data_IF_230590650132
#
_entry.id   IF_230590650132
#
_cell.length_a   1.000
_cell.length_b   1.000
_cell.length_c   1.000
_cell.angle_alpha   90.00
_cell.angle_beta   90.00
_cell.angle_gamma   90.00
#
_symmetry.space_group_name_H-M   'P 1'
#
loop_
_entity.id
_entity.type
_entity.pdbx_description
1 polymer ?
#
# COMPACT_ATOMS: atom_id res chain seq x y z
N UNK A 1 8.40 -0.08 -3.18
CA UNK A 1 9.69 -0.90 -3.31
C UNK A 1 9.42 -1.88 -4.42
N UNK A 2 8.34 -1.87 -4.76
CA UNK A 2 7.86 -2.76 -5.70
C UNK A 2 8.09 -1.76 -7.26
N UNK A 3 7.51 -0.93 -7.47
CA UNK A 3 7.64 0.10 -8.40
C UNK A 3 9.30 0.09 -8.78
N UNK A 4 9.99 -0.26 -7.61
CA UNK A 4 11.45 0.31 -8.02
C UNK A 4 12.28 -1.30 -8.66
N UNK A 5 11.46 -2.12 -8.31
CA UNK A 5 12.24 -3.20 -8.79
C UNK A 5 11.44 -3.52 -10.08
N UNK A 6 10.60 -3.10 -10.28
CA UNK A 6 9.41 -3.10 -11.77
C UNK A 6 10.21 -1.71 -12.74
N UNK A 7 10.61 -0.94 -12.57
CA UNK A 7 10.99 0.29 -13.38
C UNK A 7 12.54 -0.49 -13.71
N UNK A 8 13.12 -1.24 -13.01
CA UNK A 8 14.46 -1.74 -13.22
C UNK A 8 14.57 -2.30 -14.33
N UNK A 9 13.34 -3.57 -14.44
CA UNK A 9 13.39 -4.53 -15.82
C UNK A 9 12.30 -3.74 -16.75
N UNK A 10 11.51 -2.54 -16.98
CA UNK A 10 11.33 -2.02 -17.91
C UNK A 10 10.38 -0.82 -17.31
N UNK A 11 10.64 0.66 -18.31
CA UNK A 11 9.50 2.00 -17.92
C UNK A 11 8.28 1.41 -18.31
N UNK A 12 7.51 0.34 -18.83
CA UNK A 12 6.28 -0.14 -18.96
C UNK A 12 5.65 -0.58 -17.53
N UNK A 13 6.17 -1.58 -16.98
CA UNK A 13 6.09 -2.74 -15.99
C UNK A 13 6.02 -1.61 -14.63
N UNK A 14 6.83 -0.65 -14.91
CA UNK A 14 7.49 0.55 -13.54
C UNK A 14 6.30 0.78 -13.86
N UNK A 15 5.62 1.59 -14.79
CA UNK A 15 4.43 2.68 -14.74
C UNK A 15 3.07 2.31 -14.41
N UNK A 16 2.98 0.72 -14.66
CA UNK A 16 1.47 -0.11 -14.38
C UNK A 16 2.15 0.16 -13.18
N UNK A 17 2.49 -0.98 -12.32
CA UNK A 17 2.87 -1.11 -11.08
C UNK A 17 2.82 0.58 -10.10
N UNK A 18 3.43 1.49 -10.73
CA UNK A 18 3.06 2.62 -9.91
C UNK A 18 1.81 3.77 -9.99
N UNK A 19 1.25 2.67 -11.01
CA UNK A 19 -0.32 3.56 -10.80
C UNK A 19 -0.47 2.86 -10.03
N UNK A 20 -1.02 1.65 -9.70
CA UNK A 20 -1.36 0.73 -9.35
C UNK A 20 -1.18 1.06 -7.65
N UNK A 21 0.02 1.29 -7.27
CA UNK A 21 0.21 1.37 -5.72
C UNK A 21 0.68 2.12 -5.69
N UNK A 22 0.35 3.87 -6.67
CA UNK A 22 -0.27 4.91 -6.08
C UNK A 22 -1.64 5.16 -5.78
N UNK A 23 -2.61 4.46 -6.40
CA UNK A 23 -4.12 4.65 -6.36
C UNK A 23 -4.33 3.93 -4.70
N UNK A 24 -3.42 3.09 -4.72
CA UNK A 24 -3.08 1.87 -2.99
C UNK A 24 -2.72 3.24 -2.13
N UNK A 25 -2.01 3.83 -2.20
CA UNK A 25 -1.31 5.25 -1.55
C UNK A 25 -2.28 6.17 -1.06
N UNK A 26 -3.06 6.25 -1.89
CA UNK A 26 -4.10 7.47 -1.40
C UNK A 26 -5.33 6.73 -0.74
N UNK A 27 -5.19 5.72 -0.75
CA UNK A 27 -6.50 4.88 -0.05
C UNK A 27 -6.07 4.55 1.39
N UNK A 28 -4.70 4.24 1.66
CA UNK A 28 -4.18 3.70 2.69
C UNK A 28 -3.89 5.54 3.01
N UNK A 29 -3.32 6.40 2.79
CA UNK A 29 -3.28 7.78 3.82
C UNK A 29 -4.56 8.71 3.84
N UNK A 30 -5.76 8.08 3.28
CA UNK A 30 -7.22 8.31 3.78
C UNK A 30 -7.54 7.40 5.13
N UNK A 31 -7.29 5.96 4.87
CA UNK A 31 -7.14 5.25 5.83
C UNK A 31 -6.47 5.16 6.98
N UNK A 32 -4.94 6.22 7.37
CA UNK A 32 -4.31 6.79 8.13
C UNK A 32 -4.82 8.13 8.97
N UNK A 33 -5.39 8.65 7.75
CA UNK A 33 -5.87 9.91 7.96
C UNK A 33 -7.42 10.16 9.37
N UNK A 34 -8.20 9.47 9.06
CA UNK A 34 -9.21 8.97 9.81
C UNK A 34 -8.87 8.87 11.10
N UNK A 35 -8.51 7.73 11.83
CA UNK A 35 -7.94 8.14 13.61
C UNK A 35 -7.43 9.41 13.56
N UNK A 36 -6.59 9.55 12.94
CA UNK A 36 -5.91 11.11 13.68
C UNK A 36 -7.32 12.25 13.60
N UNK A 37 -7.86 12.59 12.21
CA UNK A 37 -9.37 13.15 12.61
C UNK A 37 -10.10 12.62 14.39
N UNK A 38 -9.99 11.30 14.38
CA UNK A 38 -10.95 10.58 15.64
C UNK A 38 -9.91 11.29 16.89
N UNK A 39 -8.92 11.33 16.63
CA UNK A 39 -8.25 11.72 17.94
C UNK A 39 -7.94 13.18 17.99
N UNK A 40 -9.30 14.15 17.09
CA UNK A 40 -8.83 15.50 17.79
C UNK A 40 -8.14 16.51 16.79
N UNK A 41 -7.04 15.67 15.70
CA UNK A 41 -6.02 16.99 14.76
C UNK A 41 -6.98 17.32 14.05
N UNK A 42 -6.70 18.61 13.67
CA UNK A 42 -7.63 19.63 12.44
C UNK A 42 -7.45 18.74 11.06
N UNK A 43 -8.57 18.62 10.59
CA UNK A 43 -8.97 17.89 9.01
C UNK A 43 -7.50 17.95 7.92
N UNK A 44 -7.11 18.84 7.65
CA UNK A 44 -6.29 19.50 6.83
C UNK A 44 -4.44 18.71 7.36
N UNK A 45 -4.58 19.17 8.72
CA UNK A 45 -3.52 17.97 9.39
C UNK A 45 -3.71 16.79 9.64
N UNK A 46 -4.91 16.17 9.51
CA UNK A 46 -4.99 14.73 9.34
C UNK A 46 -4.38 14.38 8.08
N UNK A 47 -5.42 15.10 7.53
CA UNK A 47 -5.19 14.41 5.91
C UNK A 47 -3.42 14.56 5.19
N UNK A 48 -2.84 15.53 5.42
CA UNK A 48 -1.52 15.97 5.35
C UNK A 48 -0.67 14.91 5.81
N UNK A 49 -1.11 14.28 7.36
CA UNK A 49 -0.29 13.72 7.47
C UNK A 49 -0.45 11.77 7.51
N UNK A 50 -1.56 11.97 6.88
CA UNK A 50 -2.13 10.63 5.90
C UNK A 50 -1.42 10.50 5.16
N UNK A 51 -1.11 11.55 3.65
CA UNK A 51 -0.64 11.52 2.80
C UNK A 51 1.23 11.64 3.11
N UNK A 52 1.41 11.86 4.56
CA UNK A 52 2.92 12.21 4.14
C UNK A 52 3.35 10.60 4.75
N UNK A 53 2.50 9.70 5.12
CA UNK A 53 2.82 8.44 6.03
C UNK A 53 3.36 7.77 4.26
N UNK A 54 2.84 7.94 3.24
CA UNK A 54 2.76 7.39 1.93
C UNK A 54 4.25 7.73 1.56
N UNK A 55 5.28 8.44 2.06
CA UNK A 55 6.28 8.90 1.55
C UNK A 55 6.91 8.05 1.84
N UNK A 56 7.24 7.10 2.97
CA UNK A 56 8.00 6.13 2.51
C UNK A 56 8.70 4.90 1.54
N UNK A 57 7.16 5.11 0.75
CA UNK A 57 7.20 4.17 -0.82
C UNK A 57 7.94 4.59 -1.81
N UNK A 58 8.15 5.95 -1.61
CA UNK A 58 9.19 6.48 -2.92
C UNK A 58 10.72 6.05 -2.37
N UNK A 59 11.03 6.21 -0.92
CA UNK A 59 12.04 5.87 -0.16
C UNK A 59 12.60 4.34 -0.50
N UNK A 60 11.76 3.37 -0.02
CA UNK A 60 11.87 2.14 -0.36
C UNK A 60 11.84 2.01 -1.63
N UNK A 61 11.45 2.34 -2.61
CA UNK A 61 11.38 2.60 -4.28
C UNK A 61 12.60 2.01 -5.01
N UNK A 62 13.32 3.75 -4.20
CA UNK A 62 14.78 3.99 -4.81
C UNK A 62 15.82 2.91 -4.26
N UNK A 63 15.57 3.01 -2.67
CA UNK A 63 16.55 1.67 -2.65
C UNK A 63 16.23 0.13 -3.28
N UNK A 64 15.11 -0.07 -3.50
CA UNK A 64 14.83 -1.67 -3.75
C UNK A 64 15.78 -1.25 -5.53
N UNK A 65 15.21 -0.20 -6.52
CA UNK A 65 16.23 -0.12 -7.37
C UNK A 65 17.85 -0.21 -7.69
N UNK A 66 18.21 0.31 -6.34
CA UNK A 66 19.45 0.50 -6.41
C UNK A 66 20.23 -1.07 -6.29
N UNK A 67 19.65 -1.89 -5.04
CA UNK A 67 19.14 -3.20 -4.79
C UNK A 67 19.69 -4.34 -6.14
N UNK A 68 18.20 -3.97 -7.29
CA UNK A 68 17.96 -4.65 -8.06
C UNK A 68 19.00 -4.62 -9.37
N UNK A 69 19.17 -3.44 -9.97
CA UNK A 69 20.05 -2.97 -10.25
C UNK A 69 21.85 -4.11 -9.91
N UNK A 70 21.88 -3.76 -8.52
CA UNK A 70 23.36 -4.09 -8.51
C UNK A 70 23.41 -5.97 -8.30
N UNK A 71 21.93 -6.92 -8.20
CA UNK A 71 22.02 -8.02 -7.92
C UNK A 71 20.60 -8.47 -8.71
N UNK A 72 20.71 -8.92 -9.68
CA UNK A 72 19.34 -9.47 -10.22
C UNK A 72 18.88 -10.45 -9.38
N UNK A 73 19.77 -11.55 -8.76
CA UNK A 73 19.01 -12.16 -8.17
C UNK A 73 18.39 -12.15 -6.80
N UNK A 74 18.43 -10.75 -6.51
CA UNK A 74 17.66 -10.66 -4.98
C UNK A 74 16.63 -10.11 -5.07
N UNK A 75 15.48 -10.00 -6.37
CA UNK A 75 14.60 -9.07 -6.51
C UNK A 75 13.19 -10.24 -6.03
N UNK A 76 13.18 -11.44 -6.48
CA UNK A 76 12.10 -12.09 -6.25
C UNK A 76 11.97 -12.23 -4.32
N UNK A 77 12.89 -12.24 -3.70
CA UNK A 77 13.16 -12.26 -2.38
C UNK A 77 12.71 -11.25 -1.60
N UNK A 78 13.08 -9.92 -2.33
CA UNK A 78 12.84 -8.59 -1.76
C UNK A 78 10.82 -8.57 -1.71
N UNK A 79 10.50 -8.91 -3.33
CA UNK A 79 9.48 -8.69 -3.44
C UNK A 79 8.45 -9.69 -2.57
N UNK A 80 9.00 -11.23 -2.31
CA UNK A 80 8.40 -11.75 -1.39
C UNK A 80 8.77 -11.32 0.26
N UNK A 81 9.32 -10.45 0.31
CA UNK A 81 9.07 -9.60 1.77
C UNK A 81 8.59 -8.92 2.10
N UNK A 82 8.14 -7.86 0.86
CA UNK A 82 7.03 -6.75 0.75
C UNK A 82 6.11 -7.60 1.22
N UNK A 83 5.35 -8.40 0.43
CA UNK A 83 4.08 -9.10 0.35
C UNK A 83 4.22 -9.36 1.45
N UNK A 84 4.92 -10.88 2.60
CA UNK A 84 4.82 -10.91 3.91
C UNK A 84 3.98 -9.36 4.53
N UNK A 85 5.07 -8.47 4.64
CA UNK A 85 5.22 -7.58 5.28
C UNK A 85 3.56 -6.67 5.52
N UNK A 86 3.23 -6.70 4.24
CA UNK A 86 1.75 -6.39 3.83
C UNK A 86 0.62 -7.10 4.14
N UNK A 87 0.80 -8.35 4.67
CA UNK A 87 -0.32 -9.63 5.33
C UNK A 87 -0.29 -9.25 6.02
N UNK A 88 0.87 -9.25 7.66
CA UNK A 88 1.34 -9.39 8.38
C UNK A 88 -0.12 -7.74 9.35
N UNK A 89 1.18 -6.89 8.14
CA UNK A 89 0.05 -5.42 8.90
C UNK A 89 -1.26 -5.72 8.72
N UNK A 90 -1.96 -6.39 7.77
CA UNK A 90 -3.48 -6.08 7.12
C UNK A 90 -4.25 -7.68 8.22
N UNK A 91 -3.32 -8.43 8.72
CA UNK A 91 -3.93 -9.72 9.66
C UNK A 91 -3.79 -9.11 11.07
N UNK A 92 -3.10 -8.82 11.50
CA UNK A 92 -2.57 -8.56 12.59
C UNK A 92 -3.19 -7.21 13.42
N UNK A 93 -3.62 -6.14 12.29
CA UNK A 93 -3.29 -4.55 12.68
C UNK A 93 -4.38 -4.19 12.15
N UNK A 94 -5.17 -4.09 11.08
CA UNK A 94 -6.39 -3.52 10.12
C UNK A 94 -7.29 -4.54 10.25
N UNK A 95 -7.03 -5.51 10.20
CA UNK A 95 -8.37 -6.45 10.33
C UNK A 95 -9.07 -6.57 11.73
N UNK A 96 -8.15 -6.52 12.72
CA UNK A 96 -8.72 -7.20 14.38
C UNK A 96 -9.34 -5.61 14.27
N UNK A 97 -8.41 -4.15 14.18
CA UNK A 97 -9.14 -3.15 14.66
C UNK A 97 -10.49 -2.44 14.05
N UNK A 98 -10.62 -3.54 12.74
CA UNK A 98 -11.69 -2.95 11.95
C UNK A 98 -12.92 -3.33 12.54
N UNK A 99 -12.59 -5.17 13.31
CA UNK A 99 -13.53 -6.31 13.90
C UNK A 99 -13.63 -5.47 15.23
N UNK A 100 -13.14 -4.74 16.11
CA UNK A 100 -13.19 -4.39 17.30
C UNK A 100 -13.75 -3.39 17.27
N UNK A 101 -14.26 -2.56 16.43
CA UNK A 101 -14.56 -0.68 16.08
C UNK A 101 -16.47 -1.30 15.81
N UNK A 102 -16.88 -2.48 15.03
CA UNK A 102 -17.71 -2.71 14.38
C UNK A 102 -17.72 -4.03 14.38
N UNK A 103 -19.13 -4.27 13.72
CA UNK A 103 -19.86 -5.93 14.15
C UNK A 103 -18.92 -6.71 12.96
N UNK A 104 -18.50 -8.03 13.00
CA UNK A 104 -17.52 -8.36 11.98
C UNK A 104 -18.21 -8.38 10.32
N UNK A 105 -19.70 -8.50 10.77
CA UNK A 105 -20.31 -8.95 9.32
C UNK A 105 -20.15 -7.20 8.83
N UNK A 106 -20.32 -6.38 9.31
CA UNK A 106 -20.50 -5.06 8.46
C UNK A 106 -19.16 -4.83 8.17
N UNK A 107 -17.79 -4.87 8.84
CA UNK A 107 -16.74 -5.05 8.48
C UNK A 107 -16.16 -5.82 7.47
N UNK A 108 -16.64 -6.91 7.30
CA UNK A 108 -16.35 -7.85 6.24
C UNK A 108 -17.03 -7.29 4.77
N UNK A 109 -17.94 -6.48 4.45
CA UNK A 109 -18.65 -6.38 3.45
C UNK A 109 -17.25 -5.22 2.91
N UNK A 110 -17.36 -4.14 3.44
CA UNK A 110 -16.23 -3.16 3.00
C UNK A 110 -15.15 -3.47 2.33
N UNK A 111 -14.23 -4.23 3.55
CA UNK A 111 -13.10 -5.15 3.10
C UNK A 111 -13.71 -6.17 1.74
N UNK A 112 -14.76 -6.94 1.41
CA UNK A 112 -14.17 -7.32 0.30
C UNK A 112 -14.55 -6.47 -0.52
N UNK A 113 -15.93 -5.33 -0.76
CA UNK A 113 -15.51 -4.54 -2.02
C UNK A 113 -14.30 -3.97 -2.28
N UNK A 114 -13.18 -3.57 -1.42
CA UNK A 114 -11.96 -2.71 -1.86
C UNK A 114 -11.27 -3.90 -2.22
N UNK A 115 -11.27 -5.22 -1.55
CA UNK A 115 -10.48 -5.81 -2.48
C UNK A 115 -10.82 -6.47 -3.58
N UNK A 116 -11.89 -6.53 -4.33
CA UNK A 116 -12.66 -6.53 -5.62
C UNK A 116 -12.08 -5.37 -6.39
N UNK A 117 -12.09 -4.14 -5.91
CA UNK A 117 -11.59 -3.16 -6.64
C UNK A 117 -10.55 -2.73 -6.66
N UNK A 118 -9.62 -3.66 -5.96
CA UNK A 118 -8.07 -3.44 -6.03
C UNK A 118 -7.72 -4.11 -7.08
N UNK A 119 -8.56 -5.53 -7.03
CA UNK A 119 -8.57 -6.63 -7.90
C UNK A 119 -8.87 -6.00 -9.60
N UNK A 120 -10.15 -5.51 -9.73
CA UNK A 120 -10.14 -5.13 -10.55
C UNK A 120 -9.30 -3.67 -11.44
N UNK A 121 -9.21 -3.13 -10.66
CA UNK A 121 -7.92 -1.97 -10.89
C UNK A 121 -6.58 -2.34 -11.32
N UNK A 122 -6.29 -3.62 -10.87
CA UNK A 122 -4.77 -4.38 -11.11
C UNK A 122 -4.89 -4.81 -12.49
N UNK A 123 -5.88 -5.94 -12.41
CA UNK A 123 -6.32 -6.51 -14.06
C UNK A 123 -6.37 -5.18 -15.11
N UNK A 124 -6.88 -3.99 -14.78
CA UNK A 124 -7.11 -2.78 -15.44
C UNK A 124 -5.78 -2.19 -16.23
N UNK A 125 -5.13 -2.51 -15.30
CA UNK A 125 -3.43 -1.90 -15.48
C UNK A 125 -2.49 -3.17 -16.18
N UNK A 126 -2.63 -4.37 -15.87
CA UNK A 126 -1.84 -5.36 -16.07
C UNK A 126 -1.79 -5.40 -17.80
#
# INVERSE_FOLDING_TARGET
MSVGVATANGVSQGLTISLGLGLHNITEGLAVSVPLLAAGLNPWVAFFLGQLSGLVYPLSSVLSTYFTLSNTYLMPYMLAFAAGCMIFVSVEDLLPNAYEKQNRISASLPFLIGFVVMMWFENLLD
#
